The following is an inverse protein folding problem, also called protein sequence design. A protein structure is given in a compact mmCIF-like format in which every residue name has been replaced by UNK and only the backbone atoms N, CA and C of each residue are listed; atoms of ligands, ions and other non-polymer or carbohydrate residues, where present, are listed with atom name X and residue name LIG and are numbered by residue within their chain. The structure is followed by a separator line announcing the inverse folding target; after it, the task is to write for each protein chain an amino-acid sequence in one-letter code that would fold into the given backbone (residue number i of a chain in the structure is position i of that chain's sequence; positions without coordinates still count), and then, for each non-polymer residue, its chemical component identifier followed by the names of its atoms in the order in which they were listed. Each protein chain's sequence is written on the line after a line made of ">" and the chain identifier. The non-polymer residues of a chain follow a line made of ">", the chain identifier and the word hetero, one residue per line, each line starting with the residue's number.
data_IF_866381723157
#
_entry.id   IF_866381723157
#
_cell.length_a   1.000
_cell.length_b   1.000
_cell.length_c   1.000
_cell.angle_alpha   90.00
_cell.angle_beta   90.00
_cell.angle_gamma   90.00
#
_symmetry.space_group_name_H-M   'P 1'
#
loop_
_entity.id
_entity.type
_entity.pdbx_description
1 polymer ?
#
# COMPACT_ATOMS: atom_id res chain seq x y z
N UNK A 1 17.14 -2.60 22.02
CA UNK A 1 18.43 -1.57 21.93
C UNK A 1 18.32 -0.06 20.52
N UNK A 2 17.97 0.85 21.00
CA UNK A 2 17.90 1.68 20.38
C UNK A 2 19.06 2.10 19.53
N UNK A 3 18.49 2.44 18.07
CA UNK A 3 19.25 2.47 17.03
C UNK A 3 20.90 3.38 17.15
N UNK A 4 21.81 2.88 16.70
CA UNK A 4 23.32 4.07 17.28
C UNK A 4 23.17 5.16 16.52
N UNK A 5 23.07 5.83 17.47
CA UNK A 5 23.68 7.46 17.40
C UNK A 5 24.11 7.64 16.07
N UNK A 6 23.71 8.08 14.55
CA UNK A 6 24.29 8.44 13.53
C UNK A 6 23.85 7.65 12.58
N UNK A 7 22.88 6.65 12.71
CA UNK A 7 22.19 6.03 11.64
C UNK A 7 21.31 6.87 11.00
N UNK A 8 21.81 7.20 9.81
CA UNK A 8 21.29 8.10 8.43
C UNK A 8 19.98 7.01 7.84
N UNK A 9 18.80 6.99 8.00
CA UNK A 9 17.61 6.28 7.23
C UNK A 9 17.03 6.83 6.04
N UNK A 10 17.11 6.37 4.91
CA UNK A 10 16.85 7.06 3.94
C UNK A 10 15.66 6.26 3.55
N UNK A 11 14.77 6.92 2.58
CA UNK A 11 13.82 6.35 2.25
C UNK A 11 13.33 5.91 1.27
N UNK A 12 12.18 5.46 0.87
CA UNK A 12 12.24 4.13 -0.01
C UNK A 12 12.59 5.03 -1.62
N UNK A 13 12.44 5.70 -2.19
CA UNK A 13 12.57 6.02 -3.21
C UNK A 13 14.02 6.23 -3.90
N UNK A 14 14.69 7.04 -2.39
CA UNK A 14 16.46 7.13 -2.86
C UNK A 14 16.94 5.55 -3.16
N UNK A 15 16.56 4.74 -2.28
CA UNK A 15 16.98 2.90 -2.49
C UNK A 15 16.28 2.14 -3.46
N UNK A 16 15.11 2.80 -4.01
CA UNK A 16 14.60 2.32 -5.60
C UNK A 16 15.48 3.10 -6.72
N UNK A 17 15.56 4.52 -6.56
CA UNK A 17 16.99 5.29 -7.37
C UNK A 17 18.11 4.59 -7.22
N UNK A 18 18.70 4.50 -6.28
CA UNK A 18 20.15 3.57 -5.82
C UNK A 18 20.11 2.23 -7.27
N UNK A 19 18.84 1.44 -6.71
CA UNK A 19 18.73 0.06 -7.35
C UNK A 19 18.66 0.73 -9.03
N UNK A 20 17.95 1.61 -9.49
CA UNK A 20 17.61 1.70 -11.04
C UNK A 20 18.71 2.23 -11.62
N UNK A 21 19.71 2.87 -11.26
CA UNK A 21 21.26 3.53 -11.57
C UNK A 21 21.76 2.43 -11.73
N UNK A 22 22.01 1.36 -10.97
CA UNK A 22 22.66 0.17 -10.87
C UNK A 22 22.27 -1.06 -12.09
N UNK A 23 21.16 -1.03 -12.48
CA UNK A 23 20.71 -2.12 -13.48
C UNK A 23 20.10 -1.44 -14.64
N UNK A 24 19.89 -0.37 -14.61
CA UNK A 24 19.53 0.51 -15.76
C UNK A 24 20.52 0.90 -16.27
N UNK A 25 21.00 1.81 -16.25
CA UNK A 25 22.20 3.04 -16.03
C UNK A 25 23.94 2.06 -15.83
N UNK A 26 24.00 1.22 -15.49
CA UNK A 26 25.06 0.33 -15.14
C UNK A 26 26.35 0.77 -14.56
N UNK A 27 25.40 1.86 -13.62
CA UNK A 27 26.36 2.85 -12.72
C UNK A 27 27.08 2.32 -11.35
N UNK A 28 28.39 2.35 -11.16
CA UNK A 28 28.92 1.95 -10.60
C UNK A 28 28.56 2.48 -8.91
N UNK A 29 28.83 1.83 -7.80
CA UNK A 29 28.54 2.13 -6.45
C UNK A 29 28.57 3.19 -6.01
N UNK A 30 30.02 3.63 -6.21
CA UNK A 30 30.97 5.01 -5.98
C UNK A 30 29.90 6.19 -6.83
N UNK A 31 29.68 6.08 -8.18
CA UNK A 31 28.93 6.82 -8.85
C UNK A 31 27.39 6.97 -8.06
N UNK A 32 26.83 5.85 -7.96
CA UNK A 32 25.69 6.30 -7.38
C UNK A 32 25.91 6.92 -5.89
N UNK A 33 26.31 6.67 -5.53
CA UNK A 33 26.76 7.03 -4.04
C UNK A 33 27.11 8.86 -3.73
N UNK A 34 27.81 9.33 -4.78
CA UNK A 34 27.99 10.78 -5.22
C UNK A 34 27.39 11.59 -5.75
N UNK A 35 26.46 10.59 -6.82
CA UNK A 35 24.66 11.24 -7.12
C UNK A 35 23.50 11.59 -6.46
N UNK A 36 23.76 10.52 -5.52
CA UNK A 36 22.43 10.35 -3.98
C UNK A 36 22.54 10.90 -3.29
N UNK A 37 24.15 11.91 -2.52
CA UNK A 37 24.63 12.09 -1.59
C UNK A 37 24.58 11.39 -0.73
N UNK A 38 24.97 9.76 -0.79
CA UNK A 38 24.81 8.80 0.16
C UNK A 38 26.60 8.83 0.92
N UNK A 39 25.94 8.87 2.43
CA UNK A 39 27.25 8.37 3.46
C UNK A 39 28.11 7.47 2.97
N UNK A 40 27.65 6.36 2.19
CA UNK A 40 28.42 5.18 1.75
C UNK A 40 28.20 4.21 0.73
N UNK A 41 29.15 4.35 0.17
CA UNK A 41 28.67 2.86 -1.00
C UNK A 41 28.11 1.75 -0.35
N UNK A 42 28.57 0.67 0.44
CA UNK A 42 28.06 0.05 1.42
C UNK A 42 26.78 -0.32 1.57
N UNK A 43 25.94 1.26 1.59
CA UNK A 43 24.84 1.31 1.47
C UNK A 43 23.88 0.79 0.13
N UNK A 44 24.60 0.88 -1.12
CA UNK A 44 24.51 0.78 -2.44
C UNK A 44 24.49 -1.02 -2.42
N UNK A 45 25.52 -1.18 -2.39
CA UNK A 45 25.86 -2.62 -2.35
C UNK A 45 24.93 -3.35 -1.57
N UNK A 46 24.59 -3.24 -0.17
CA UNK A 46 23.63 -3.79 0.20
C UNK A 46 21.84 -3.81 0.00
N UNK A 47 21.66 -2.60 -0.54
CA UNK A 47 20.51 -2.54 -1.43
C UNK A 47 20.65 -2.98 -2.98
N UNK A 48 21.74 -3.55 -3.60
CA UNK A 48 21.33 -3.94 -4.94
C UNK A 48 21.35 -5.55 -4.81
N UNK A 49 21.81 -5.53 -2.98
CA UNK A 49 22.01 -7.40 -3.03
C UNK A 49 21.05 -7.76 -2.34
N UNK A 50 20.02 -7.38 -1.99
CA UNK A 50 18.73 -7.18 -1.37
C UNK A 50 18.24 -7.22 -2.00
N UNK A 51 17.95 -6.23 -3.12
CA UNK A 51 16.74 -6.09 -4.21
C UNK A 51 17.46 -7.54 -5.34
N UNK A 52 18.28 -8.02 -5.20
CA UNK A 52 18.98 -9.19 -6.37
C UNK A 52 17.90 -10.34 -5.48
N UNK A 53 17.35 -10.34 -4.23
CA UNK A 53 17.03 -11.83 -3.15
C UNK A 53 15.51 -11.20 -3.29
N UNK A 54 15.38 -10.30 -3.09
CA UNK A 54 13.36 -10.04 -2.55
C UNK A 54 12.97 -9.11 -3.57
N UNK A 55 13.74 -8.28 -4.91
CA UNK A 55 12.81 -7.58 -5.31
C UNK A 55 12.95 -6.22 -4.84
N UNK A 56 11.06 -5.94 -5.38
CA UNK A 56 10.54 -4.77 -4.82
C UNK A 56 9.79 -4.80 -3.42
N UNK A 57 10.00 -6.33 -3.35
CA UNK A 57 9.83 -6.60 -1.26
C UNK A 57 10.65 -5.67 -0.20
N UNK A 58 11.66 -5.22 -1.05
CA UNK A 58 13.02 -4.46 -0.48
C UNK A 58 12.27 -2.73 0.09
N UNK A 59 11.58 -2.84 -0.76
CA UNK A 59 10.73 -1.41 -0.47
C UNK A 59 9.53 -1.24 0.25
N UNK A 60 8.59 -2.08 0.39
CA UNK A 60 7.75 -2.26 1.28
C UNK A 60 7.86 -2.96 2.47
N UNK A 61 8.31 -3.44 2.80
CA UNK A 61 8.79 -4.49 4.05
C UNK A 61 8.79 -3.32 5.25
N UNK A 62 7.76 -3.88 6.20
CA UNK A 62 8.01 -3.01 7.02
C UNK A 62 9.75 -3.18 8.25
N UNK A 63 9.82 -2.16 8.56
CA UNK A 63 11.17 -1.92 9.29
C UNK A 63 10.61 -2.28 11.09
N UNK A 64 11.29 -3.12 11.54
CA UNK A 64 11.03 -2.94 12.76
C UNK A 64 10.55 -4.27 13.57
N UNK A 65 10.33 -4.52 14.83
CA UNK A 65 9.52 -5.69 15.49
C UNK A 65 8.16 -5.98 14.73
N UNK A 66 7.19 -6.78 14.00
CA UNK A 66 6.04 -7.34 13.93
C UNK A 66 4.94 -6.92 14.70
N UNK A 67 3.96 -5.93 14.54
CA UNK A 67 3.17 -5.49 15.39
C UNK A 67 2.57 -7.05 16.08
N UNK A 68 2.55 -7.04 17.10
CA UNK A 68 1.79 -8.40 18.06
C UNK A 68 0.33 -8.62 17.89
N UNK A 69 -0.22 -7.46 17.49
CA UNK A 69 -1.48 -7.41 17.33
C UNK A 69 -1.68 -6.90 15.93
N UNK A 70 -1.12 -7.21 14.69
CA UNK A 70 -1.41 -7.79 13.34
C UNK A 70 -2.41 -8.08 13.43
N UNK A 71 -3.43 -7.90 12.85
CA UNK A 71 -4.47 -8.87 12.41
C UNK A 71 -4.12 -9.04 11.69
N UNK A 72 -4.14 -10.85 11.58
CA UNK A 72 -4.02 -11.68 9.94
C UNK A 72 -4.59 -11.95 9.02
N UNK A 73 -4.11 -11.94 7.73
CA UNK A 73 -4.83 -11.51 7.00
C UNK A 73 -6.45 -12.06 6.80
N UNK A 74 -6.15 -13.08 7.32
CA UNK A 74 -7.38 -14.09 7.76
C UNK A 74 -8.06 -13.79 8.50
N UNK A 75 -7.74 -13.35 9.31
CA UNK A 75 -8.75 -12.92 10.47
C UNK A 75 -9.45 -11.61 9.83
N UNK A 76 -8.74 -10.88 9.48
CA UNK A 76 -9.55 -9.51 8.44
C UNK A 76 -10.87 -10.35 7.64
N UNK A 77 -10.28 -11.42 6.91
CA UNK A 77 -10.81 -11.57 5.93
C UNK A 77 -12.19 -12.65 6.68
N UNK A 78 -12.00 -13.40 7.75
CA UNK A 78 -13.38 -13.69 8.34
C UNK A 78 -14.23 -12.24 9.15
N UNK A 79 -13.74 -11.40 9.52
CA UNK A 79 -14.46 -10.17 10.32
C UNK A 79 -14.84 -9.68 8.71
N UNK A 80 -14.49 -9.60 8.06
CA UNK A 80 -15.21 -8.76 6.53
C UNK A 80 -16.48 -10.02 6.22
N UNK A 81 -16.30 -11.07 6.61
CA UNK A 81 -17.46 -11.76 5.79
C UNK A 81 -18.34 -11.88 6.60
N UNK A 82 -17.78 -11.72 7.85
CA UNK A 82 -19.24 -11.79 9.05
C UNK A 82 -19.82 -10.45 9.17
N UNK A 83 -18.65 -9.26 8.63
CA UNK A 83 -19.72 -7.80 8.84
C UNK A 83 -20.71 -8.00 7.32
N UNK A 84 -19.82 -7.93 6.12
CA UNK A 84 -20.87 -8.53 4.71
C UNK A 84 -22.63 -9.27 5.34
N UNK A 85 -21.72 -10.33 6.13
CA UNK A 85 -23.44 -11.25 6.35
C UNK A 85 -24.37 -10.58 7.11
N UNK A 86 -23.93 -9.89 8.22
CA UNK A 86 -24.86 -9.02 8.86
C UNK A 86 -25.49 -8.09 8.35
N UNK A 87 -24.47 -7.02 7.31
CA UNK A 87 -25.49 -6.41 6.34
C UNK A 87 -26.04 -6.66 5.39
N UNK A 88 -25.53 -7.62 4.62
CA UNK A 88 -26.27 -8.59 3.81
C UNK A 88 -27.91 -8.60 4.80
N UNK A 89 -28.04 -9.26 6.05
CA UNK A 89 -29.18 -9.55 6.27
C UNK A 89 -30.08 -8.24 6.87
N UNK A 90 -29.42 -6.88 7.33
CA UNK A 90 -29.82 -5.93 7.79
C UNK A 90 -30.48 -5.82 6.74
N UNK A 91 -30.21 -5.45 5.49
CA UNK A 91 -29.86 -5.28 3.59
C UNK A 91 -31.96 -5.74 4.16
N UNK A 92 -31.72 -7.19 4.02
CA UNK A 92 -33.01 -7.97 3.69
C UNK A 92 -34.24 -7.72 4.49
N UNK A 93 -34.21 -7.51 5.87
CA UNK A 93 -35.07 -6.73 6.82
C UNK A 93 -35.27 -5.49 6.30
N UNK A 94 -34.89 -4.33 6.45
CA UNK A 94 -35.25 -2.64 5.56
C UNK A 94 -35.65 -3.11 4.51
N UNK A 95 -35.69 -4.40 3.93
CA UNK A 95 -36.59 -4.65 2.30
C UNK A 95 -37.48 -5.26 2.67
N UNK A 96 -37.79 -5.61 3.71
CA UNK A 96 -38.83 -6.53 3.95
C UNK A 96 -39.99 -5.49 4.43
N UNK A 97 -39.43 -4.51 5.42
CA UNK A 97 -39.92 -3.43 5.76
C UNK A 97 -40.12 -2.25 5.20
N UNK A 98 -39.81 -1.94 4.21
CA UNK A 98 -39.99 -1.57 2.84
C UNK A 98 -41.04 -1.87 2.44
N UNK A 99 -42.27 -1.37 2.60
CA UNK A 99 -43.18 -2.07 1.14
C UNK A 99 -42.88 -1.71 0.06
N UNK A 100 -42.63 -2.74 -1.39
CA UNK A 100 -42.41 -1.46 -2.70
C UNK A 100 -42.68 -0.26 -2.98
N UNK A 101 -41.97 0.21 -3.21
CA UNK A 101 -42.41 1.92 -3.19
C UNK A 101 -43.66 1.32 -4.20
N UNK A 102 -44.96 1.95 -3.55
CA UNK A 102 -46.08 1.73 -4.59
C UNK A 102 -46.14 2.59 -5.62
N UNK A 103 -46.50 2.39 -6.69
CA UNK A 103 -46.49 3.21 -8.21
C UNK A 103 -47.42 4.63 -7.14
N UNK A 104 -46.43 6.02 -6.54
CA UNK A 104 -46.65 7.08 -6.26
C UNK A 104 -45.82 7.67 -6.89
N UNK A 105 -46.44 8.03 -8.46
CA UNK A 105 -46.01 8.75 -9.33
C UNK A 105 -44.64 9.02 -9.40
N UNK A 106 -43.95 8.49 -10.34
CA UNK A 106 -42.20 8.89 -10.83
C UNK A 106 -42.40 10.40 -11.98
N UNK A 107 -41.76 11.33 -10.65
CA UNK A 107 -41.55 12.53 -11.14
C UNK A 107 -40.96 12.58 -12.74
N UNK A 108 -41.75 12.88 -13.75
CA UNK A 108 -41.52 12.89 -15.02
C UNK A 108 -40.48 13.71 -14.58
N UNK A 109 -39.04 13.46 -14.55
CA UNK A 109 -37.89 14.71 -14.43
C UNK A 109 -38.01 14.40 -16.55
N UNK A 110 -38.36 15.14 -17.31
CA UNK A 110 -38.70 15.84 -18.93
C UNK A 110 -37.63 16.80 -18.89
N UNK A 111 -36.36 16.13 -19.41
CA UNK A 111 -34.72 16.36 -19.57
C UNK A 111 -35.42 17.56 -20.93
N UNK A 112 -35.86 18.86 -20.25
CA UNK A 112 -35.61 19.58 -21.28
C UNK A 112 -34.28 20.14 -21.41
N UNK A 113 -33.43 19.37 -22.09
CA UNK A 113 -31.91 20.09 -22.70
C UNK A 113 -31.92 20.90 -24.27
N UNK A 114 -32.40 22.05 -24.32
CA UNK A 114 -32.46 22.66 -25.37
C UNK A 114 -31.48 24.12 -25.34
N UNK A 115 -30.33 23.80 -26.30
CA UNK A 115 -29.75 25.08 -26.45
C UNK A 115 -29.04 26.22 -26.15
#
# INVERSE_FOLDING_TARGET
>A
MSGKIGMKHYPAEIKQEAVRLFYEEGKTRAEITNLLGLRDQHRVKMWVKQYRKEGDNLFTKHIGRPNKNAETKEAEIERLRMENALLKKLRSELRKDMPAKRNIGQPITTGTNLK
#
